data_IF_296390113633
#
_entry.id   IF_296390113633
#
_cell.length_a   1.000
_cell.length_b   1.000
_cell.length_c   1.000
_cell.angle_alpha   90.00
_cell.angle_beta   90.00
_cell.angle_gamma   90.00
#
_symmetry.space_group_name_H-M   'P 1'
#
loop_
_entity.id
_entity.type
_entity.pdbx_description
1 polymer ?
#
# COMPACT_ATOMS: atom_id res chain seq x y z
N UNK A 1 17.16 -1.02 10.45
CA UNK A 1 17.84 -0.72 8.85
C UNK A 1 17.65 -1.79 7.78
N UNK A 2 17.32 -1.27 6.84
CA UNK A 2 16.97 -1.95 5.80
C UNK A 2 18.38 -2.34 5.03
N UNK A 3 18.85 -3.84 4.32
CA UNK A 3 19.93 -3.62 3.70
C UNK A 3 19.82 -3.89 2.18
N UNK A 4 18.34 -3.65 1.56
CA UNK A 4 17.92 -3.54 0.85
C UNK A 4 17.34 -2.28 -0.46
N UNK A 5 17.42 -2.01 -1.28
CA UNK A 5 15.86 -1.43 -1.91
C UNK A 5 14.54 -2.07 -1.68
N UNK A 6 14.75 -3.48 -2.05
CA UNK A 6 13.66 -4.22 -1.72
C UNK A 6 12.66 -4.19 -0.50
N UNK A 7 13.90 -4.07 0.62
CA UNK A 7 13.55 -4.06 2.18
C UNK A 7 13.27 -2.54 2.31
N UNK A 8 13.26 -1.65 2.01
CA UNK A 8 13.17 -0.42 2.41
C UNK A 8 11.80 0.35 1.61
N UNK A 9 11.65 -0.37 0.40
CA UNK A 9 10.32 -0.12 -0.44
C UNK A 9 9.07 -1.01 0.44
N UNK A 10 9.85 -2.55 0.92
CA UNK A 10 8.23 -2.97 1.85
C UNK A 10 8.44 -2.49 3.19
N UNK A 11 9.37 -1.72 4.16
CA UNK A 11 9.49 -0.77 5.29
C UNK A 11 8.08 -0.15 4.99
N UNK A 12 8.37 1.08 3.78
CA UNK A 12 7.67 1.98 3.42
C UNK A 12 6.37 1.67 3.07
N UNK A 13 5.79 0.64 2.42
CA UNK A 13 4.84 -0.18 2.23
C UNK A 13 4.57 -0.48 3.68
N UNK A 14 4.74 -1.01 4.67
CA UNK A 14 3.83 -1.53 5.44
C UNK A 14 3.70 0.16 6.09
N UNK A 15 4.29 1.04 6.35
CA UNK A 15 4.38 1.95 7.00
C UNK A 15 2.72 3.20 6.29
N UNK A 16 2.66 2.91 5.16
CA UNK A 16 1.97 3.24 4.34
C UNK A 16 0.42 2.33 4.90
N UNK A 17 0.47 1.10 4.90
CA UNK A 17 -0.38 0.36 5.24
C UNK A 17 -1.19 0.69 6.43
N UNK A 18 -0.15 0.87 7.31
CA UNK A 18 -0.74 1.57 8.71
C UNK A 18 -1.61 2.74 8.83
N UNK A 19 -1.25 3.60 7.75
CA UNK A 19 -2.28 4.61 8.01
C UNK A 19 -3.31 4.36 6.79
N UNK A 20 -2.86 3.60 5.91
CA UNK A 20 -4.62 2.81 5.50
C UNK A 20 -5.01 2.51 6.05
N UNK A 21 -5.14 1.71 7.29
CA UNK A 21 -5.72 0.87 7.85
C UNK A 21 -6.63 1.82 8.63
N UNK A 22 -5.70 2.32 9.55
CA UNK A 22 -6.05 3.63 10.36
C UNK A 22 -7.66 4.42 9.59
N UNK A 23 -7.40 4.70 8.86
CA UNK A 23 -8.51 5.93 7.83
C UNK A 23 -9.39 4.49 7.35
N UNK A 24 -9.45 3.09 7.51
CA UNK A 24 -10.58 1.94 7.29
C UNK A 24 -11.33 2.28 8.10
N UNK A 25 -10.58 2.14 9.31
CA UNK A 25 -11.56 1.71 10.26
C UNK A 25 -12.28 2.96 11.00
N UNK A 26 -11.30 4.39 10.83
CA UNK A 26 -12.14 5.95 10.89
C UNK A 26 -13.54 5.68 10.64
N UNK A 27 -13.36 5.45 9.13
CA UNK A 27 -14.93 5.32 7.87
C UNK A 27 -15.74 4.50 8.75
N UNK A 28 -15.52 3.38 9.06
CA UNK A 28 -16.06 2.18 9.86
C UNK A 28 -16.94 2.41 10.85
N UNK A 29 -16.32 2.99 11.70
CA UNK A 29 -16.23 3.79 13.21
C UNK A 29 -17.45 4.88 13.05
N UNK A 30 -17.38 5.77 11.89
CA UNK A 30 -17.91 6.97 11.30
C UNK A 30 -19.38 6.54 11.18
N UNK A 31 -19.73 5.34 10.47
CA UNK A 31 -20.62 4.29 9.23
C UNK A 31 -21.61 3.83 10.74
N UNK A 32 -20.74 3.39 11.77
CA UNK A 32 -21.73 3.00 12.95
C UNK A 32 -22.44 4.05 13.48
N UNK A 33 -21.68 4.87 13.43
CA UNK A 33 -22.38 6.01 14.52
C UNK A 33 -23.32 6.97 13.49
N UNK A 34 -23.61 6.44 12.54
CA UNK A 34 -24.72 6.62 11.50
C UNK A 34 -24.08 7.64 10.90
N UNK A 35 -22.96 8.53 10.77
CA UNK A 35 -22.50 9.13 9.67
C UNK A 35 -22.97 8.86 8.04
N UNK A 36 -23.51 9.28 7.78
CA UNK A 36 -23.82 9.08 5.90
C UNK A 36 -22.37 9.76 5.36
N UNK A 37 -21.61 9.12 4.70
CA UNK A 37 -20.45 9.73 3.94
C UNK A 37 -20.93 9.36 2.57
N UNK A 38 -21.70 8.68 2.39
CA UNK A 38 -22.12 8.25 0.84
C UNK A 38 -23.63 7.98 0.81
N UNK A 39 -24.31 8.22 0.08
CA UNK A 39 -25.76 7.66 -0.10
C UNK A 39 -25.58 5.90 -0.04
N UNK A 40 -24.73 5.28 -0.84
CA UNK A 40 -24.79 3.83 -0.66
C UNK A 40 -23.56 3.42 0.53
N UNK A 41 -23.60 2.24 0.89
CA UNK A 41 -23.19 1.83 1.55
C UNK A 41 -21.92 0.77 1.17
N UNK A 42 -21.33 1.24 0.35
CA UNK A 42 -20.44 0.24 -0.37
C UNK A 42 -18.97 -0.81 0.52
N UNK A 43 -18.86 -1.58 0.41
CA UNK A 43 -17.57 -2.01 0.95
C UNK A 43 -16.15 -1.02 1.03
N UNK A 44 -15.57 -0.98 1.78
CA UNK A 44 -14.78 0.16 1.68
C UNK A 44 -13.08 -0.76 1.40
N UNK A 45 -13.37 -0.94 0.14
CA UNK A 45 -11.32 -1.23 -0.52
C UNK A 45 -10.21 -0.56 -0.74
N UNK A 46 -9.14 -0.36 -0.47
CA UNK A 46 -8.01 0.34 -0.91
C UNK A 46 -7.29 -0.39 -1.78
N UNK A 47 -6.76 0.64 -3.12
CA UNK A 47 -5.51 -0.50 -3.71
C UNK A 47 -4.47 0.94 -3.52
N UNK A 48 -3.46 -0.09 -3.43
CA UNK A 48 -1.80 0.30 -3.38
C UNK A 48 -1.13 0.42 -4.38
N UNK A 49 -0.29 1.21 -4.70
CA UNK A 49 0.22 1.19 -5.99
C UNK A 49 2.28 1.10 -5.47
N UNK A 50 2.71 0.01 -5.98
CA UNK A 50 4.01 -0.36 -5.78
C UNK A 50 4.86 -0.88 -6.81
N UNK A 51 5.95 0.03 -7.15
CA UNK A 51 6.25 -0.49 -8.48
C UNK A 51 8.14 -1.69 -8.04
N UNK A 52 8.07 -2.24 -6.80
CA UNK A 52 9.24 -3.10 -6.32
C UNK A 52 8.56 -4.51 -6.49
N UNK A 53 8.79 -5.35 -7.53
CA UNK A 53 7.82 -6.54 -7.53
C UNK A 53 8.62 -7.04 -6.14
N UNK A 54 9.71 -7.24 -6.14
CA UNK A 54 10.46 -7.92 -4.70
C UNK A 54 9.54 -7.47 -3.51
N UNK A 55 9.49 -6.56 -3.02
CA UNK A 55 8.41 -5.49 -2.23
C UNK A 55 6.74 -6.26 -2.39
N UNK A 56 6.42 -6.58 -3.36
CA UNK A 56 4.72 -6.94 -3.48
C UNK A 56 5.10 -8.54 -3.28
N UNK A 57 6.25 -8.90 -3.77
CA UNK A 57 6.31 -10.73 -3.21
C UNK A 57 6.33 -10.73 -1.86
N UNK A 58 7.11 -9.93 -1.23
CA UNK A 58 6.98 -10.08 0.23
C UNK A 58 5.88 -9.63 1.03
N UNK A 59 5.25 -8.69 0.37
CA UNK A 59 3.52 -8.68 1.04
C UNK A 59 2.71 -9.83 1.04
N UNK A 60 2.50 -10.68 -0.07
CA UNK A 60 1.53 -11.82 -0.48
C UNK A 60 2.69 -12.75 -0.02
N UNK A 61 3.42 -13.14 0.41
CA UNK A 61 3.72 -14.13 1.09
C UNK A 61 2.95 -14.97 2.29
N UNK A 62 2.71 -16.08 2.12
CA UNK A 62 1.99 -16.43 3.48
C UNK A 62 2.75 -16.44 5.04
N UNK A 63 3.95 -17.05 4.56
CA UNK A 63 5.18 -17.49 5.24
C UNK A 63 6.51 -16.66 5.74
N UNK A 64 6.99 -16.18 6.76
CA UNK A 64 8.29 -15.34 6.30
C UNK A 64 9.30 -16.08 5.94
N UNK A 65 9.87 -15.82 5.25
CA UNK A 65 11.24 -16.43 4.32
C UNK A 65 12.47 -16.28 5.79
N UNK A 66 13.75 -17.42 5.74
CA UNK A 66 14.53 -17.08 6.13
C UNK A 66 15.41 -15.94 6.23
N UNK A 67 15.59 -15.38 4.88
CA UNK A 67 16.42 -14.30 4.61
C UNK A 67 15.61 -13.07 4.80
N UNK A 68 14.39 -13.07 5.39
CA UNK A 68 13.63 -11.87 5.65
C UNK A 68 13.19 -11.70 7.27
N UNK A 69 13.90 -12.55 8.46
CA UNK A 69 13.97 -12.34 9.71
C UNK A 69 14.41 -11.24 10.12
N UNK A 70 15.38 -10.83 9.57
CA UNK A 70 16.22 -9.35 9.86
C UNK A 70 14.80 -8.77 10.23
N UNK A 71 14.20 -8.38 9.03
CA UNK A 71 12.99 -7.61 9.02
C UNK A 71 11.69 -7.40 10.45
N UNK A 72 11.91 -6.55 11.55
CA UNK A 72 11.40 -6.57 12.08
C UNK A 72 9.50 -6.68 12.41
N UNK A 73 9.04 -7.69 13.29
CA UNK A 73 7.78 -8.04 12.44
C UNK A 73 6.80 -6.73 12.94
N UNK A 74 6.79 -5.52 12.75
CA UNK A 74 6.04 -4.87 13.04
C UNK A 74 5.71 -4.22 11.97
N UNK A 75 6.90 -4.62 10.78
CA UNK A 75 6.23 -4.49 9.42
C UNK A 75 5.34 -5.22 8.60
N UNK A 76 5.02 -6.42 8.98
CA UNK A 76 4.38 -7.37 8.77
C UNK A 76 2.94 -7.48 9.13
N UNK A 77 2.95 -6.64 10.23
CA UNK A 77 1.05 -6.84 10.67
C UNK A 77 0.09 -6.05 9.77
N UNK A 78 0.32 -5.91 8.14
CA UNK A 78 -0.43 -5.32 7.00
C UNK A 78 -0.95 -6.83 6.37
N UNK A 79 -0.06 -7.79 6.08
CA UNK A 79 -0.11 -9.12 5.84
C UNK A 79 -1.42 -9.80 5.75
N UNK A 80 -2.27 -9.46 6.63
CA UNK A 80 -3.47 -10.14 7.20
C UNK A 80 -4.66 -9.22 6.42
N UNK A 81 -4.01 -7.99 5.49
CA UNK A 81 -4.92 -7.24 5.21
C UNK A 81 -4.96 -7.28 3.74
N UNK A 82 -3.76 -7.98 2.90
CA UNK A 82 -3.48 -7.92 1.44
C UNK A 82 -3.41 -9.52 1.18
N UNK A 83 -3.81 -10.33 1.81
CA UNK A 83 -3.94 -11.75 1.52
C UNK A 83 -5.27 -12.38 1.67
N UNK A 84 -6.15 -12.96 0.54
CA UNK A 84 -7.45 -13.81 1.01
C UNK A 84 -7.49 -13.94 2.05
N UNK A 85 -9.23 -13.77 2.43
CA UNK A 85 -9.33 -14.31 3.59
C UNK A 85 -9.64 -16.30 3.55
N UNK A 86 -9.60 -16.76 4.52
CA UNK A 86 -9.71 -18.29 4.77
C UNK A 86 -10.94 -18.86 4.18
N UNK A 87 -12.21 -18.05 3.52
CA UNK A 87 -13.12 -18.14 3.41
C UNK A 87 -13.52 -17.40 1.51
N UNK A 88 -12.36 -17.14 0.80
CA UNK A 88 -11.99 -16.87 -0.24
C UNK A 88 -12.52 -15.15 -0.40
N UNK A 89 -12.82 -14.33 0.54
CA UNK A 89 -12.88 -13.21 0.92
C UNK A 89 -11.97 -12.25 -0.28
N UNK A 90 -12.00 -11.69 -0.93
CA UNK A 90 -10.60 -10.48 -1.28
C UNK A 90 -10.14 -9.86 -0.06
N UNK A 91 -9.23 -9.03 -0.68
CA UNK A 91 -8.32 -8.55 0.47
C UNK A 91 -8.81 -7.43 0.76
N UNK A 92 -8.83 -6.79 1.70
CA UNK A 92 -9.16 -5.30 2.21
C UNK A 92 -8.08 -4.26 1.12
N UNK A 93 -7.06 -4.84 1.23
CA UNK A 93 -5.87 -3.96 0.87
C UNK A 93 -5.72 -4.36 -0.35
N UNK A 94 -5.68 -4.10 -1.66
CA UNK A 94 -4.84 -4.57 -3.05
C UNK A 94 -3.66 -4.08 -3.14
N UNK A 95 -2.76 -4.61 -3.50
CA UNK A 95 -1.46 -4.54 -3.82
C UNK A 95 -1.38 -4.42 -5.39
N UNK A 96 -0.92 -3.98 -6.48
CA UNK A 96 -0.65 -4.02 -7.78
C UNK A 96 0.62 -3.00 -8.03
N UNK A 97 1.56 -4.21 -8.96
CA UNK A 97 2.00 -3.60 -10.02
C UNK A 97 2.23 -2.21 -10.27
N UNK A 98 2.43 -1.17 -10.22
CA UNK A 98 2.98 -0.36 -11.31
C UNK A 98 4.05 -0.05 -11.66
N UNK A 99 4.36 0.97 -13.06
CA UNK A 99 5.50 0.77 -13.63
C UNK A 99 6.34 1.99 -13.54
N UNK A 100 7.98 2.25 -13.03
CA UNK A 100 8.34 2.94 -12.10
C UNK A 100 7.94 4.76 -13.02
N UNK A 101 8.04 4.71 -14.54
CA UNK A 101 7.43 5.83 -15.46
C UNK A 101 5.92 6.55 -14.78
N UNK A 102 5.16 5.71 -13.57
CA UNK A 102 3.77 5.88 -13.46
C UNK A 102 4.02 6.02 -11.80
N UNK A 103 4.85 5.68 -11.19
CA UNK A 103 4.95 5.98 -9.99
C UNK A 103 4.86 7.26 -9.14
N UNK A 104 3.71 7.83 -9.04
CA UNK A 104 3.40 9.09 -8.48
C UNK A 104 3.77 9.53 -7.59
N UNK A 105 4.40 8.79 -6.55
CA UNK A 105 4.83 8.76 -5.30
C UNK A 105 6.63 8.96 -5.47
N UNK A 106 6.79 9.38 -6.42
CA UNK A 106 8.45 9.04 -6.96
C UNK A 106 8.95 10.98 -6.49
N UNK A 107 7.59 11.29 -7.22
CA UNK A 107 8.28 13.33 -6.90
C UNK A 107 8.04 13.26 -5.80
N UNK A 108 7.90 12.75 -4.75
CA UNK A 108 8.39 13.15 -3.52
C UNK A 108 9.91 12.22 -2.77
N UNK A 109 10.29 11.60 -3.21
CA UNK A 109 11.36 10.71 -2.86
C UNK A 109 12.49 10.70 -3.48
N UNK A 110 12.42 10.98 -5.02
CA UNK A 110 13.20 10.84 -5.80
C UNK A 110 13.75 12.38 -6.68
N UNK A 111 14.64 12.37 -6.73
CA UNK A 111 15.35 13.53 -8.33
C UNK A 111 14.55 12.92 -9.58
N UNK A 112 13.61 13.07 -9.85
CA UNK A 112 13.25 12.89 -11.56
C UNK A 112 14.10 13.93 -12.61
N UNK A 113 13.67 13.52 -13.68
CA UNK A 113 14.15 14.59 -14.89
C UNK A 113 12.76 15.34 -14.57
N UNK A 114 12.72 16.67 -15.56
CA UNK A 114 11.82 17.23 -15.52
C UNK A 114 10.18 17.09 -16.46
N UNK A 115 10.90 16.42 -17.69
CA UNK A 115 9.61 15.92 -18.37
C UNK A 115 8.76 15.00 -17.58
N UNK A 116 9.54 13.65 -16.65
CA UNK A 116 8.65 12.90 -15.88
C UNK A 116 8.22 13.43 -14.71
N UNK A 117 8.70 14.93 -14.51
CA UNK A 117 8.14 15.31 -13.00
C UNK A 117 6.84 16.02 -13.55
N UNK A 118 6.88 16.90 -15.03
CA UNK A 118 5.60 17.37 -15.55
C UNK A 118 4.49 16.28 -15.90
N UNK A 119 4.69 14.83 -16.16
CA UNK A 119 3.93 13.91 -16.20
C UNK A 119 3.44 13.53 -15.14
N UNK A 120 4.11 13.11 -14.17
CA UNK A 120 3.84 12.52 -12.78
C UNK A 120 3.27 13.76 -11.87
N UNK A 121 3.16 14.81 -11.97
CA UNK A 121 2.64 16.58 -11.57
C UNK A 121 0.68 16.14 -11.94
N UNK A 122 0.70 16.04 -13.35
CA UNK A 122 -0.30 16.35 -13.99
C UNK A 122 -1.01 14.92 -13.40
N UNK A 123 -0.77 13.88 -13.36
CA UNK A 123 -1.32 12.30 -13.01
C UNK A 123 -2.39 12.49 -11.53
N UNK A 124 -1.15 13.26 -10.72
CA UNK A 124 -1.53 13.49 -9.41
C UNK A 124 -2.11 14.55 -9.09
N UNK A 125 -1.84 15.93 -9.45
CA UNK A 125 -2.69 17.02 -9.05
C UNK A 125 -3.86 17.61 -10.02
N UNK A 126 -3.81 16.58 -11.60
CA UNK A 126 -4.77 17.34 -12.26
C UNK A 126 -4.39 18.41 -13.40
N UNK A 127 -3.21 19.48 -13.26
CA UNK A 127 -2.32 20.38 -13.86
C UNK A 127 -1.02 20.32 -13.96
#
# INVERSE_FOLDING_TARGET
>A
MALSTTEAEYMALSTAAREVIFLMNLIDELREKGVELIHEKPEIKCQVFEDNVGAIELAKLPKLRPRTKHIAIQFHHFRSWTVKGLNGEEPKIKISYISTELQEADILTKPIPRQQFQKLRKLSCGW
#
